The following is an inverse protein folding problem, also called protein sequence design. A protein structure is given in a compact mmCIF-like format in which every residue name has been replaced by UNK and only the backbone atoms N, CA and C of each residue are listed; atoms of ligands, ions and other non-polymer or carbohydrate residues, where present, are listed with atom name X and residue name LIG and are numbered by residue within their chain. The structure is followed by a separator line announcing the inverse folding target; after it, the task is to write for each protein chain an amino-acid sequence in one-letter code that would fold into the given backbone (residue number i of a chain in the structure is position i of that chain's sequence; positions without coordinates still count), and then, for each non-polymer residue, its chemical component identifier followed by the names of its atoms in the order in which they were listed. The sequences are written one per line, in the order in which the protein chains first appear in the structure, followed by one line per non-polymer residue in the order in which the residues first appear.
data_IF_261909799209
#
_entry.id   IF_261909799209
#
_cell.length_a   1.000
_cell.length_b   1.000
_cell.length_c   1.000
_cell.angle_alpha   90.00
_cell.angle_beta   90.00
_cell.angle_gamma   90.00
#
_symmetry.space_group_name_H-M   'P 1'
#
loop_
_entity.id
_entity.type
_entity.pdbx_description
1 polymer ?
#
# COMPACT_ATOMS: atom_id res chain seq x y z
N UNK A 1 -50.68 -8.75 -16.97
CA UNK A 1 -49.64 -8.36 -16.22
C UNK A 1 -49.74 -8.86 -14.73
N UNK A 2 -48.89 -9.97 -14.72
CA UNK A 2 -48.87 -11.30 -13.25
C UNK A 2 -48.35 -10.01 -12.56
N UNK A 3 -49.18 -9.83 -11.30
CA UNK A 3 -48.54 -9.73 -9.74
C UNK A 3 -47.90 -10.78 -9.47
N UNK A 4 -46.28 -10.37 -9.58
CA UNK A 4 -45.54 -11.48 -8.74
C UNK A 4 -44.86 -10.39 -7.79
N UNK A 5 -45.16 -11.23 -6.62
CA UNK A 5 -45.08 -10.56 -5.55
C UNK A 5 -43.27 -10.55 -5.40
N UNK A 6 -42.48 -9.34 -4.85
CA UNK A 6 -41.00 -9.41 -5.01
C UNK A 6 -40.49 -10.56 -4.14
N UNK A 7 -40.36 -11.82 -4.79
CA UNK A 7 -39.23 -12.58 -4.11
C UNK A 7 -38.08 -12.68 -4.16
N UNK A 8 -37.59 -11.82 -3.08
CA UNK A 8 -36.37 -11.21 -2.27
C UNK A 8 -36.29 -12.50 -1.33
N UNK A 9 -35.85 -13.38 -0.97
CA UNK A 9 -35.70 -14.20 0.70
C UNK A 9 -34.57 -13.08 1.17
N UNK A 10 -34.51 -12.52 1.97
CA UNK A 10 -34.14 -11.37 3.12
C UNK A 10 -33.58 -12.31 3.68
N UNK A 11 -32.63 -12.98 3.41
CA UNK A 11 -31.41 -13.50 3.91
C UNK A 11 -30.80 -12.70 5.39
N UNK A 12 -31.46 -12.97 6.77
CA UNK A 12 -30.41 -12.34 7.50
C UNK A 12 -28.73 -12.17 7.68
N UNK A 13 -28.36 -10.82 7.60
CA UNK A 13 -27.07 -11.09 7.59
C UNK A 13 -26.38 -11.14 9.23
N UNK A 14 -25.76 -12.50 9.55
CA UNK A 14 -25.23 -12.52 10.99
C UNK A 14 -24.41 -11.15 11.52
N UNK A 15 -24.92 -10.74 12.37
CA UNK A 15 -24.71 -9.44 12.87
C UNK A 15 -22.83 -9.21 12.91
N UNK A 16 -22.51 -11.15 13.73
CA UNK A 16 -20.76 -11.06 13.67
C UNK A 16 -20.22 -11.08 12.21
N UNK A 17 -21.11 -10.85 11.42
CA UNK A 17 -19.97 -11.14 10.12
C UNK A 17 -18.94 -9.74 9.93
N UNK A 18 -19.43 -8.68 10.30
CA UNK A 18 -18.43 -7.79 10.09
C UNK A 18 -17.31 -7.77 10.75
N UNK A 19 -17.19 -8.36 12.41
CA UNK A 19 -16.09 -8.38 13.35
C UNK A 19 -15.43 -9.38 12.56
N UNK A 20 -15.90 -10.94 11.96
CA UNK A 20 -15.29 -11.82 11.79
C UNK A 20 -14.54 -11.55 10.58
N UNK A 21 -15.10 -10.93 9.67
CA UNK A 21 -14.52 -10.25 8.67
C UNK A 21 -12.80 -9.86 8.83
N UNK A 22 -12.84 -8.53 10.06
CA UNK A 22 -12.04 -8.38 10.17
C UNK A 22 -11.07 -8.63 10.89
N UNK A 23 -10.98 -9.95 12.08
CA UNK A 23 -10.15 -10.75 12.23
C UNK A 23 -9.83 -11.54 11.44
N UNK A 24 -9.77 -11.82 10.02
CA UNK A 24 -9.47 -12.67 8.67
C UNK A 24 -8.65 -11.67 8.34
N UNK A 25 -8.70 -10.45 7.79
CA UNK A 25 -8.40 -9.69 7.25
C UNK A 25 -7.01 -9.15 7.86
N UNK A 26 -7.44 -9.05 9.29
CA UNK A 26 -6.20 -8.23 10.40
C UNK A 26 -4.97 -10.16 10.24
N UNK A 27 -5.46 -11.07 10.45
CA UNK A 27 -5.33 -12.19 10.20
C UNK A 27 -4.57 -12.14 9.13
N UNK A 28 -4.75 -11.85 8.12
CA UNK A 28 -4.22 -12.21 6.65
C UNK A 28 -3.20 -10.96 6.29
N UNK A 29 -2.91 -9.56 7.06
CA UNK A 29 -2.09 -8.73 7.22
C UNK A 29 -0.93 -9.19 7.91
N UNK A 30 -1.39 -9.43 8.83
CA UNK A 30 -0.02 -10.28 10.65
C UNK A 30 0.89 -11.48 9.27
N UNK A 31 0.32 -12.13 8.84
CA UNK A 31 0.59 -13.31 7.67
C UNK A 31 1.61 -12.63 6.87
N UNK A 32 0.92 -11.74 6.14
CA UNK A 32 1.66 -11.28 5.20
C UNK A 32 3.23 -10.24 5.23
N UNK A 33 2.98 -9.42 6.87
CA UNK A 33 4.08 -8.77 7.13
C UNK A 33 4.99 -10.25 7.49
N UNK A 34 4.51 -11.69 8.44
CA UNK A 34 5.44 -11.94 8.77
C UNK A 34 6.23 -13.06 7.93
N UNK A 35 5.31 -13.24 6.65
CA UNK A 35 6.03 -13.83 4.84
C UNK A 35 7.00 -12.49 4.65
N UNK A 36 6.54 -11.32 4.90
CA UNK A 36 7.78 -10.07 4.47
C UNK A 36 9.29 -10.12 4.96
N UNK A 37 8.74 -10.54 6.45
CA UNK A 37 9.92 -10.36 7.37
C UNK A 37 10.95 -11.89 7.07
N UNK A 38 9.87 -12.91 6.72
CA UNK A 38 10.66 -13.80 6.17
C UNK A 38 11.93 -13.60 5.05
N UNK A 39 11.22 -13.47 4.52
CA UNK A 39 11.83 -13.18 2.78
C UNK A 39 13.02 -12.20 2.86
N UNK A 40 13.06 -10.77 3.62
CA UNK A 40 13.99 -10.28 3.17
C UNK A 40 15.23 -11.30 4.32
N UNK A 41 15.11 -11.63 5.34
CA UNK A 41 16.24 -12.46 5.54
C UNK A 41 16.42 -13.61 5.19
N UNK A 42 16.02 -14.23 4.55
CA UNK A 42 16.29 -15.28 3.58
C UNK A 42 16.65 -14.84 2.30
N UNK A 43 16.37 -13.64 1.57
CA UNK A 43 17.48 -12.95 0.80
C UNK A 43 18.91 -12.49 1.48
N UNK A 44 18.88 -12.04 2.37
CA UNK A 44 20.12 -11.72 3.18
C UNK A 44 21.00 -13.37 3.25
N UNK A 45 20.72 -13.98 3.37
CA UNK A 45 21.67 -15.25 3.90
C UNK A 45 21.64 -15.54 2.61
N UNK A 46 20.64 -15.86 1.37
CA UNK A 46 20.83 -16.70 -0.04
C UNK A 46 22.10 -15.94 -0.40
N UNK A 47 22.38 -14.10 -0.20
CA UNK A 47 23.33 -13.56 -0.93
C UNK A 47 24.52 -13.63 -0.43
N UNK A 48 24.37 -13.90 1.00
CA UNK A 48 25.79 -14.76 1.87
C UNK A 48 26.55 -15.90 1.14
N UNK A 49 25.03 -16.92 1.50
CA UNK A 49 25.66 -18.08 0.76
C UNK A 49 26.33 -18.41 -0.44
N UNK A 50 25.45 -17.44 -1.31
CA UNK A 50 26.11 -17.18 -2.87
C UNK A 50 27.86 -16.71 -2.67
N UNK A 51 28.01 -15.68 -1.59
CA UNK A 51 29.28 -15.34 -1.79
C UNK A 51 30.14 -15.97 -1.09
N UNK A 52 29.76 -16.70 -0.34
CA UNK A 52 30.75 -17.28 0.62
C UNK A 52 30.69 -18.89 0.52
N UNK A 53 29.78 -19.57 -0.22
CA UNK A 53 29.84 -21.42 -1.02
C UNK A 53 29.44 -21.81 0.12
N UNK A 54 28.50 -20.96 1.11
CA UNK A 54 27.80 -22.24 2.41
C UNK A 54 28.80 -21.92 3.34
N UNK A 55 30.37 -20.90 3.56
CA UNK A 55 31.08 -21.35 4.23
C UNK A 55 30.67 -20.47 5.62
N UNK A 56 30.35 -20.90 6.86
CA UNK A 56 29.93 -19.83 7.83
C UNK A 56 30.85 -18.99 8.21
N UNK A 57 32.53 -19.22 8.34
CA UNK A 57 33.14 -18.42 8.75
C UNK A 57 34.06 -17.67 7.80
N UNK A 58 33.53 -17.84 6.40
CA UNK A 58 34.04 -16.74 5.12
C UNK A 58 34.43 -15.31 5.14
N UNK A 59 35.07 -14.86 5.24
CA UNK A 59 34.61 -13.08 5.00
C UNK A 59 33.48 -12.89 4.05
N UNK A 60 32.61 -12.05 4.67
CA UNK A 60 31.20 -11.40 4.03
C UNK A 60 31.52 -9.95 4.27
N UNK A 61 31.81 -9.24 3.14
CA UNK A 61 31.82 -7.95 3.32
C UNK A 61 29.98 -7.33 2.25
N UNK A 62 29.74 -7.64 1.94
CA UNK A 62 28.11 -7.30 1.12
C UNK A 62 27.32 -6.92 2.33
N UNK A 63 26.96 -5.48 2.16
CA UNK A 63 25.95 -4.67 2.37
C UNK A 63 24.34 -4.15 1.68
N UNK A 64 24.47 -4.14 0.49
CA UNK A 64 23.19 -4.23 -0.39
C UNK A 64 23.11 -5.55 -1.49
N UNK A 65 21.50 -5.54 -1.66
CA UNK A 65 21.42 -6.76 -2.79
C UNK A 65 20.59 -5.61 -4.05
N UNK A 66 21.11 -5.76 -5.16
CA UNK A 66 19.60 -5.20 -6.40
C UNK A 66 18.63 -5.42 -6.47
N UNK A 67 17.23 -5.34 -6.25
CA UNK A 67 16.32 -5.73 -6.41
C UNK A 67 15.30 -4.74 -7.45
N UNK A 68 14.76 -5.47 -8.39
CA UNK A 68 13.68 -4.74 -9.49
C UNK A 68 12.50 -5.17 -9.91
N UNK A 69 11.77 -4.02 -9.66
CA UNK A 69 10.43 -4.81 -9.64
C UNK A 69 10.00 -5.44 -10.70
N UNK A 70 9.24 -6.36 -10.67
CA UNK A 70 8.65 -7.00 -11.83
C UNK A 70 7.08 -5.99 -12.24
N UNK A 71 6.08 -6.68 -13.50
CA UNK A 71 5.00 -6.00 -14.09
C UNK A 71 4.02 -6.34 -12.70
N UNK A 72 4.01 -7.43 -12.22
CA UNK A 72 3.32 -7.58 -10.88
C UNK A 72 3.55 -7.18 -9.73
N UNK A 73 4.48 -6.03 -9.87
CA UNK A 73 5.04 -5.42 -8.63
C UNK A 73 5.96 -6.50 -7.40
N UNK A 74 6.62 -8.14 -8.02
CA UNK A 74 7.30 -8.29 -7.20
C UNK A 74 8.52 -8.34 -7.30
N UNK A 75 9.67 -8.64 -6.17
CA UNK A 75 10.98 -8.07 -6.65
C UNK A 75 11.93 -9.25 -7.13
N UNK A 76 12.48 -8.79 -7.80
CA UNK A 76 13.66 -10.25 -8.58
C UNK A 76 15.37 -9.40 -8.33
N UNK A 77 16.02 -10.51 -7.91
CA UNK A 77 17.22 -10.12 -7.68
C UNK A 77 17.98 -9.60 -9.18
N UNK A 78 18.79 -8.71 -9.32
CA UNK A 78 19.73 -9.02 -10.75
C UNK A 78 20.90 -9.22 -10.42
N UNK A 79 21.42 -9.60 -9.97
CA UNK A 79 22.82 -10.43 -9.33
C UNK A 79 24.21 -8.98 -9.24
N UNK A 80 23.06 -8.03 -9.03
CA UNK A 80 24.60 -6.81 -8.15
C UNK A 80 23.93 -6.49 -6.64
N UNK A 81 25.24 -6.23 -6.09
CA UNK A 81 25.40 -5.98 -4.59
C UNK A 81 26.37 -4.76 -4.59
N UNK A 82 26.43 -4.06 -3.35
CA UNK A 82 27.50 -3.64 -2.59
C UNK A 82 28.22 -3.95 -1.87
N UNK A 83 29.05 -3.41 -1.70
CA UNK A 83 30.39 -4.20 -0.35
C UNK A 83 30.16 -2.86 0.77
N UNK A 84 30.37 -2.83 1.95
CA UNK A 84 30.45 -1.96 3.10
C UNK A 84 31.41 -0.79 3.04
N UNK A 85 32.33 -1.24 1.70
CA UNK A 85 33.65 0.12 1.73
C UNK A 85 32.33 0.76 0.09
N UNK A 86 31.39 0.53 -0.26
CA UNK A 86 30.79 1.51 -0.68
C UNK A 86 30.93 0.73 -2.35
N UNK A 87 31.08 -0.24 -2.71
CA UNK A 87 32.14 -0.95 -3.99
C UNK A 87 30.83 -1.51 -4.74
N UNK A 88 30.55 -1.49 -6.06
CA UNK A 88 29.65 -2.28 -6.87
C UNK A 88 30.65 -3.07 -7.17
N UNK A 89 29.28 -4.62 -7.26
CA UNK A 89 29.99 -5.59 -8.02
C UNK A 89 28.94 -6.39 -8.18
N UNK A 90 28.94 -7.48 -9.09
CA UNK A 90 28.48 -8.59 -9.44
C UNK A 90 28.48 -9.88 -9.10
N UNK A 91 28.24 -10.37 -8.85
CA UNK A 91 28.04 -12.08 -8.30
C UNK A 91 28.81 -13.16 -9.57
N UNK A 92 28.36 -12.84 -10.27
CA UNK A 92 29.24 -13.24 -11.42
C UNK A 92 31.51 -13.04 -11.57
N UNK A 93 31.22 -12.00 -11.21
CA UNK A 93 32.82 -11.45 -10.71
C UNK A 93 33.35 -12.24 -9.86
N UNK A 94 32.60 -12.19 -8.57
CA UNK A 94 32.81 -12.81 -7.32
C UNK A 94 33.50 -14.43 -7.21
N UNK A 95 31.92 -14.97 -8.01
CA UNK A 95 31.53 -16.49 -8.02
C UNK A 95 31.93 -17.41 -8.98
N UNK A 96 31.40 -16.63 -10.00
CA UNK A 96 31.65 -17.16 -11.22
C UNK A 96 29.74 -17.40 -11.95
N UNK A 97 30.07 -17.16 -13.56
CA UNK A 97 28.85 -17.09 -14.11
C UNK A 97 27.64 -18.30 -13.65
N UNK A 98 28.04 -19.74 -13.22
CA UNK A 98 27.62 -20.76 -12.98
C UNK A 98 26.65 -20.37 -11.89
N UNK A 99 27.78 -20.47 -11.14
CA UNK A 99 27.48 -20.10 -9.08
C UNK A 99 26.55 -19.28 -9.29
N UNK A 100 27.14 -17.91 -9.73
CA UNK A 100 26.17 -17.03 -9.92
C UNK A 100 24.18 -17.35 -10.50
N UNK A 101 24.69 -17.73 -11.65
CA UNK A 101 23.03 -17.89 -12.29
C UNK A 101 22.42 -18.89 -10.93
N UNK A 102 22.98 -19.96 -11.04
CA UNK A 102 22.37 -20.95 -10.20
C UNK A 102 21.78 -20.10 -8.35
N UNK A 103 22.67 -19.50 -7.94
CA UNK A 103 22.01 -18.47 -6.89
C UNK A 103 21.21 -17.50 -7.04
N UNK A 104 21.50 -16.72 -8.14
CA UNK A 104 20.34 -15.67 -8.28
C UNK A 104 18.93 -16.65 -8.57
N UNK A 105 18.62 -17.48 -9.26
CA UNK A 105 17.56 -18.53 -9.70
C UNK A 105 16.87 -18.69 -7.93
N UNK A 106 17.75 -19.14 -7.48
CA UNK A 106 17.19 -19.59 -5.64
C UNK A 106 16.67 -18.47 -5.05
N UNK A 107 17.47 -17.63 -4.90
CA UNK A 107 17.07 -15.87 -4.63
C UNK A 107 16.14 -15.62 -5.10
N UNK A 108 15.76 -15.69 -6.36
CA UNK A 108 14.13 -15.18 -7.11
C UNK A 108 13.01 -15.60 -6.64
N UNK A 109 13.21 -17.01 -6.35
CA UNK A 109 12.42 -17.70 -5.82
C UNK A 109 11.34 -17.09 -4.57
N UNK A 110 12.00 -17.00 -3.87
CA UNK A 110 12.09 -16.14 -2.76
C UNK A 110 11.76 -14.78 -2.66
N UNK A 111 12.57 -14.16 -3.32
CA UNK A 111 12.26 -12.76 -3.47
C UNK A 111 11.05 -12.17 -4.20
N UNK A 112 10.15 -12.83 -5.48
CA UNK A 112 8.79 -12.86 -5.81
C UNK A 112 7.34 -12.46 -4.56
N UNK A 113 7.83 -12.91 -3.52
CA UNK A 113 7.04 -12.65 -2.42
C UNK A 113 7.43 -11.49 -1.75
N UNK A 114 8.10 -10.39 -2.40
CA UNK A 114 8.18 -9.15 -1.87
C UNK A 114 7.94 -8.25 -3.02
N UNK A 115 6.30 -7.83 -2.53
CA UNK A 115 5.62 -7.31 -3.44
C UNK A 115 4.84 -6.66 -2.76
N UNK A 116 3.59 -6.15 -3.48
CA UNK A 116 3.03 -5.31 -2.87
C UNK A 116 1.84 -5.43 -1.17
N UNK A 117 2.24 -6.43 -1.14
CA UNK A 117 1.30 -7.39 0.05
C UNK A 117 2.42 -7.19 1.15
N UNK A 118 3.58 -7.21 1.01
CA UNK A 118 4.88 -7.68 1.58
C UNK A 118 5.78 -5.76 1.86
N UNK A 119 5.43 -4.84 1.21
CA UNK A 119 5.77 -3.67 1.04
C UNK A 119 6.04 -2.94 2.08
N UNK A 120 5.00 -2.88 3.14
CA UNK A 120 5.36 -1.98 4.55
C UNK A 120 6.41 -2.57 5.31
N UNK A 121 6.92 -3.89 4.61
CA UNK A 121 8.42 -4.40 5.95
C UNK A 121 9.43 -4.45 4.95
N UNK A 122 9.49 -4.71 3.31
CA UNK A 122 10.68 -4.58 2.57
C UNK A 122 11.13 -3.08 2.28
N UNK A 123 9.75 -2.29 2.34
CA UNK A 123 10.09 -0.72 1.54
C UNK A 123 11.26 -0.26 2.42
N UNK A 124 11.08 -0.38 4.10
CA UNK A 124 11.81 0.81 4.79
C UNK A 124 13.14 -0.12 5.09
N UNK A 125 13.59 -1.27 4.30
CA UNK A 125 15.17 -1.34 4.34
C UNK A 125 15.46 -1.34 2.71
N UNK A 126 14.48 -0.63 1.89
CA UNK A 126 15.33 -0.41 0.65
C UNK A 126 15.72 1.06 0.99
N UNK A 127 17.07 1.50 -0.05
CA UNK A 127 17.33 2.38 -0.72
C UNK A 127 16.47 2.66 -2.49
N UNK A 128 15.73 3.81 -2.89
CA UNK A 128 15.74 3.60 -4.16
C UNK A 128 16.45 3.77 -4.62
N UNK A 129 17.17 3.17 -6.06
CA UNK A 129 18.11 3.23 -7.08
C UNK A 129 17.47 3.95 -8.86
N UNK A 130 17.88 4.44 -9.35
CA UNK A 130 17.91 4.66 -10.24
C UNK A 130 17.29 3.38 -11.05
N UNK A 131 16.30 3.75 -12.10
CA UNK A 131 15.06 2.97 -12.79
C UNK A 131 15.97 1.74 -13.79
N UNK A 132 15.59 0.72 -13.66
CA UNK A 132 16.60 -0.61 -14.83
C UNK A 132 15.43 -0.38 -15.77
N UNK A 133 16.17 -0.23 -16.94
CA UNK A 133 14.86 -0.14 -18.24
C UNK A 133 13.41 -0.03 -18.28
N UNK A 134 13.18 1.11 -17.59
CA UNK A 134 12.14 1.89 -16.97
C UNK A 134 11.41 0.77 -15.85
N UNK A 135 12.02 -0.04 -15.09
CA UNK A 135 11.23 -0.81 -13.91
C UNK A 135 12.19 0.11 -12.62
N UNK A 136 11.52 0.18 -11.56
CA UNK A 136 11.91 0.34 -10.05
C UNK A 136 12.60 -0.30 -10.13
N UNK A 137 13.63 0.08 -9.26
CA UNK A 137 15.23 -0.42 -8.64
C UNK A 137 15.46 -0.06 -7.12
N UNK A 138 15.78 -1.01 -6.11
CA UNK A 138 15.98 -0.59 -4.71
C UNK A 138 17.37 -1.58 -4.58
N UNK A 139 17.82 -0.61 -3.55
CA UNK A 139 19.32 -1.67 -2.78
C UNK A 139 18.58 -2.13 -1.41
N UNK A 140 18.55 -3.43 -1.25
CA UNK A 140 17.86 -3.79 0.00
C UNK A 140 19.11 -4.42 1.15
N UNK A 141 18.93 -3.17 2.00
CA UNK A 141 20.14 -3.19 3.39
C UNK A 141 20.05 -4.55 4.07
N UNK A 142 21.24 -5.15 3.59
CA UNK A 142 21.52 -6.98 3.76
C UNK A 142 21.67 -6.90 5.35
N UNK A 143 22.37 -5.87 6.09
CA UNK A 143 22.28 -6.03 7.35
C UNK A 143 21.48 -5.91 8.26
N UNK A 144 20.41 -4.44 7.84
CA UNK A 144 19.27 -4.65 8.80
C UNK A 144 18.37 -5.67 8.21
N UNK A 145 18.36 -6.53 7.34
CA UNK A 145 17.34 -6.98 6.90
C UNK A 145 17.71 -8.50 7.60
N UNK A 146 18.82 -8.81 7.62
CA UNK A 146 19.53 -10.07 8.72
C UNK A 146 19.24 -10.09 10.13
N UNK A 147 19.10 -8.51 10.57
CA UNK A 147 18.77 -8.84 11.85
C UNK A 147 17.22 -8.67 12.10
N UNK A 148 16.36 -8.87 11.25
CA UNK A 148 14.54 -8.43 11.52
C UNK A 148 14.52 -9.66 12.40
N UNK A 149 13.61 -9.90 13.59
CA UNK A 149 12.77 -10.74 14.01
C UNK A 149 12.12 -11.74 13.42
N UNK A 150 11.88 -12.94 13.18
CA UNK A 150 11.33 -13.70 12.36
C UNK A 150 10.03 -14.30 13.18
N UNK A 151 10.36 -14.00 14.86
CA UNK A 151 8.76 -14.53 15.35
C UNK A 151 7.71 -13.57 15.41
N UNK A 152 6.39 -14.17 15.70
CA UNK A 152 5.36 -13.43 15.77
C UNK A 152 5.95 -11.90 16.58
N UNK A 153 5.68 -11.16 15.49
CA UNK A 153 5.63 -9.49 15.92
C UNK A 153 5.06 -9.71 17.32
N UNK A 154 5.35 -9.39 18.40
CA UNK A 154 4.71 -9.41 19.66
C UNK A 154 3.81 -8.66 19.64
N UNK A 155 2.89 -8.46 19.82
CA UNK A 155 1.34 -7.60 19.19
C UNK A 155 1.35 -6.32 19.60
N UNK A 156 2.46 -5.28 20.68
CA UNK A 156 2.93 -4.48 20.28
C UNK A 156 3.97 -3.90 18.99
N UNK A 157 3.07 -4.51 17.79
CA UNK A 157 3.07 -2.84 16.84
C UNK A 157 2.75 -1.84 17.89
N UNK A 158 3.86 -0.93 18.13
CA UNK A 158 3.55 -0.07 18.91
C UNK A 158 2.28 0.84 18.59
N UNK A 159 1.41 0.22 19.08
CA UNK A 159 0.13 1.50 18.80
C UNK A 159 0.36 2.62 18.06
N UNK A 160 0.47 2.77 16.74
CA UNK A 160 1.24 3.73 15.95
C UNK A 160 0.52 5.23 16.46
N UNK A 161 1.75 5.19 17.60
CA UNK A 161 1.45 6.65 18.60
C UNK A 161 0.25 7.34 18.16
N UNK A 162 -1.17 7.43 18.62
CA UNK A 162 -2.18 7.97 17.59
C UNK A 162 -1.50 9.95 17.11
N UNK A 163 -0.96 9.53 15.88
CA UNK A 163 -0.52 10.71 15.68
C UNK A 163 -1.87 11.58 15.20
N UNK A 164 -2.17 12.74 16.05
CA UNK A 164 -2.75 13.55 16.40
C UNK A 164 -3.64 14.24 14.56
N UNK A 165 -4.42 13.65 13.94
CA UNK A 165 -5.14 14.33 12.88
C UNK A 165 -5.26 15.39 13.11
N UNK A 166 -4.74 16.41 12.15
CA UNK A 166 -5.10 17.86 11.93
C UNK A 166 -6.13 18.20 11.33
N UNK A 167 -6.86 18.93 11.64
CA UNK A 167 -8.24 19.52 10.75
C UNK A 167 -7.54 20.45 9.78
N UNK A 168 -7.19 20.47 8.69
CA UNK A 168 -6.90 21.15 7.38
C UNK A 168 -8.03 21.41 5.76
N UNK A 169 -8.50 22.08 5.39
CA UNK A 169 -8.66 22.08 4.10
C UNK A 169 -8.12 21.35 2.88
N UNK A 170 -8.81 20.24 1.99
CA UNK A 170 -7.96 19.45 1.18
C UNK A 170 -8.91 19.79 -0.38
N UNK A 171 -7.56 19.63 -1.25
CA UNK A 171 -8.15 19.78 -2.99
C UNK A 171 -7.81 18.12 -3.40
N UNK A 172 -8.28 18.04 -4.91
CA UNK A 172 -7.89 17.06 -5.68
C UNK A 172 -8.57 16.78 -7.07
N UNK A 173 -8.77 18.55 -7.16
CA UNK A 173 -9.06 19.07 -8.43
C UNK A 173 -9.08 20.75 -8.71
N UNK A 174 -7.93 20.98 -7.43
CA UNK A 174 -7.45 22.47 -7.78
C UNK A 174 -8.92 23.63 -7.75
N UNK A 175 -10.43 22.86 -7.71
CA UNK A 175 -11.53 23.73 -7.83
C UNK A 175 -12.36 23.24 -6.31
N UNK A 176 -12.90 22.29 -6.18
CA UNK A 176 -13.58 21.93 -4.78
C UNK A 176 -12.74 21.67 -3.56
N UNK A 177 -13.11 21.86 -2.59
CA UNK A 177 -12.19 22.36 -1.47
C UNK A 177 -13.62 21.88 -0.09
N UNK A 178 -12.64 21.02 0.64
CA UNK A 178 -13.27 20.09 1.57
C UNK A 178 -12.91 19.81 3.19
N UNK A 179 -13.08 20.46 3.69
CA UNK A 179 -12.18 19.68 4.85
C UNK A 179 -12.41 18.13 5.78
N UNK A 180 -11.56 18.53 6.38
CA UNK A 180 -10.86 16.89 6.84
C UNK A 180 -10.03 16.48 7.68
N UNK A 181 -10.24 15.49 8.08
CA UNK A 181 -8.44 15.06 9.23
C UNK A 181 -7.60 14.27 8.08
N UNK A 182 -6.00 14.98 8.72
CA UNK A 182 -4.77 14.41 7.98
C UNK A 182 -4.31 13.88 9.15
N UNK A 183 -3.28 12.35 8.52
CA UNK A 183 -2.12 12.14 9.82
C UNK A 183 -0.81 12.66 8.55
N UNK A 184 -0.66 13.69 9.30
CA UNK A 184 0.56 14.28 8.40
C UNK A 184 2.28 13.23 8.39
N UNK A 185 1.54 12.33 9.11
CA UNK A 185 2.91 11.06 8.47
C UNK A 185 2.41 10.52 7.49
N UNK A 186 1.03 10.30 7.37
CA UNK A 186 0.63 9.40 6.28
C UNK A 186 0.30 9.86 4.65
N UNK A 187 1.74 10.18 4.17
CA UNK A 187 1.63 11.01 2.91
C UNK A 187 2.41 10.00 1.90
N UNK A 188 2.08 9.99 0.87
CA UNK A 188 2.48 9.48 -0.70
C UNK A 188 2.70 10.42 -1.53
N UNK A 189 4.38 10.64 -1.98
CA UNK A 189 4.71 11.56 -2.24
C UNK A 189 4.66 13.26 -2.55
N UNK A 190 4.44 13.50 -1.10
CA UNK A 190 3.54 14.38 -0.79
C UNK A 190 2.58 15.03 -0.82
N UNK A 191 1.84 13.85 -1.22
CA UNK A 191 0.20 13.92 -1.20
C UNK A 191 -0.50 13.07 -0.03
N UNK A 192 -1.48 13.62 0.74
CA UNK A 192 -2.01 13.58 2.22
C UNK A 192 -3.14 12.66 1.88
N UNK A 193 -3.46 11.43 3.01
CA UNK A 193 -4.86 11.06 3.13
C UNK A 193 -5.74 11.63 3.75
N UNK A 194 -6.68 11.78 3.62
CA UNK A 194 -7.91 12.95 3.68
C UNK A 194 -8.76 11.84 4.75
N UNK A 195 -9.37 12.38 5.99
CA UNK A 195 -10.60 11.65 6.54
C UNK A 195 -11.75 12.40 7.01
N UNK A 196 -13.08 12.43 6.11
CA UNK A 196 -14.09 13.17 6.17
C UNK A 196 -15.03 12.67 6.51
N UNK A 197 -16.35 13.35 7.22
CA UNK A 197 -17.25 12.88 7.44
C UNK A 197 -18.24 12.62 6.63
N UNK A 198 -19.33 12.02 6.98
CA UNK A 198 -20.23 11.70 5.81
C UNK A 198 -20.78 12.17 5.04
N UNK A 199 -21.34 14.06 5.26
CA UNK A 199 -22.20 14.68 4.92
C UNK A 199 -20.81 15.44 3.80
N UNK A 200 -19.22 15.60 4.07
CA UNK A 200 -18.47 15.78 2.98
C UNK A 200 -18.58 14.26 2.21
N UNK A 201 -18.37 13.41 2.46
CA UNK A 201 -18.63 12.46 1.71
C UNK A 201 -19.41 12.63 0.50
N UNK A 202 -21.00 12.95 0.97
CA UNK A 202 -22.00 13.20 0.10
C UNK A 202 -21.76 14.60 -0.58
N UNK A 203 -20.83 15.14 -0.33
CA UNK A 203 -20.87 16.66 -1.34
C UNK A 203 -19.99 16.08 -2.22
N UNK A 204 -18.47 15.11 -2.05
CA UNK A 204 -17.70 14.89 -2.74
C UNK A 204 -18.71 13.92 -4.07
N UNK A 205 -19.21 12.85 -3.59
CA UNK A 205 -20.04 12.27 -4.13
C UNK A 205 -21.03 12.89 -5.39
N UNK A 206 -20.90 14.27 -5.16
CA UNK A 206 -22.21 15.14 -5.45
C UNK A 206 -21.45 15.79 -7.10
N UNK A 207 -20.31 16.21 -6.42
CA UNK A 207 -19.23 16.95 -7.33
C UNK A 207 -18.70 15.86 -8.63
N UNK A 208 -18.04 14.72 -7.93
CA UNK A 208 -17.25 13.68 -8.58
C UNK A 208 -18.78 12.74 -9.83
N UNK A 209 -19.82 13.10 -9.30
CA UNK A 209 -20.90 12.31 -10.08
C UNK A 209 -21.42 13.30 -11.48
N UNK A 210 -21.31 15.10 -10.63
CA UNK A 210 -21.84 15.79 -12.20
C UNK A 210 -20.29 16.19 -13.01
N UNK A 211 -18.74 15.77 -12.59
CA UNK A 211 -17.66 15.81 -12.93
C UNK A 211 -17.72 14.58 -14.47
N UNK A 212 -18.41 13.66 -13.71
CA UNK A 212 -18.44 11.95 -14.79
C UNK A 212 -19.15 13.06 -15.79
N UNK A 213 -20.56 12.88 -15.28
CA UNK A 213 -21.37 13.38 -16.35
C UNK A 213 -20.92 14.54 -17.48
N UNK A 214 -19.87 15.25 -17.09
CA UNK A 214 -19.63 16.31 -18.20
C UNK A 214 -18.09 16.23 -19.01
N UNK A 215 -17.46 14.96 -18.60
CA UNK A 215 -16.27 14.73 -18.64
C UNK A 215 -16.35 12.95 -19.50
N UNK A 216 -17.01 12.58 -18.87
CA UNK A 216 -17.19 10.89 -18.96
C UNK A 216 -16.88 9.94 -17.79
N UNK A 217 -17.38 9.06 -18.26
CA UNK A 217 -16.68 8.12 -16.96
C UNK A 217 -15.33 7.43 -17.14
N UNK A 218 -15.10 7.35 -18.55
CA UNK A 218 -13.81 6.92 -18.39
C UNK A 218 -12.72 7.88 -17.72
N UNK A 219 -13.10 8.97 -17.46
CA UNK A 219 -12.00 9.94 -16.94
C UNK A 219 -11.95 10.30 -15.36
N UNK A 220 -13.03 10.20 -14.84
CA UNK A 220 -13.25 10.73 -13.49
C UNK A 220 -14.49 9.45 -12.65
N UNK A 221 -13.22 9.38 -11.52
CA UNK A 221 -13.48 8.44 -10.98
C UNK A 221 -14.86 8.45 -9.92
N UNK A 222 -16.32 8.03 -9.47
CA UNK A 222 -17.31 8.42 -8.95
C UNK A 222 -17.47 7.73 -7.81
N UNK A 223 -17.84 8.36 -6.39
CA UNK A 223 -18.26 8.52 -5.04
C UNK A 223 -19.89 8.39 -5.20
N UNK A 224 -20.21 7.34 -4.53
CA UNK A 224 -21.47 7.07 -4.06
C UNK A 224 -22.06 6.92 -2.77
N UNK A 225 -22.83 7.41 -2.27
CA UNK A 225 -23.50 7.28 -0.77
C UNK A 225 -24.85 6.16 -0.92
N UNK A 226 -24.96 5.28 -0.50
CA UNK A 226 -26.36 4.64 -0.46
C UNK A 226 -26.44 4.86 1.09
N UNK A 227 -27.39 5.27 1.28
CA UNK A 227 -28.57 5.61 2.66
C UNK A 227 -29.81 4.25 2.76
N UNK A 228 -29.88 3.83 3.40
CA UNK A 228 -31.03 2.85 4.41
C UNK A 228 -30.96 2.47 5.57
N UNK A 229 -32.14 2.20 5.67
CA UNK A 229 -32.38 1.64 7.21
C UNK A 229 -32.69 0.16 7.26
N UNK A 230 -31.97 -0.39 8.27
CA UNK A 230 -31.25 -1.84 8.52
C UNK A 230 -32.11 -2.50 9.75
N UNK A 231 -33.05 -3.33 9.92
CA UNK A 231 -33.69 -3.11 11.87
C UNK A 231 -33.87 -2.20 12.38
N UNK A 232 -34.26 -0.86 11.59
CA UNK A 232 -34.77 -0.02 12.31
C UNK A 232 -33.28 0.98 12.40
N UNK A 233 -32.37 1.04 12.35
CA UNK A 233 -31.04 1.65 12.29
C UNK A 233 -30.71 2.03 10.95
N UNK A 234 -30.40 3.39 11.08
CA UNK A 234 -29.76 4.36 9.61
C UNK A 234 -28.84 4.00 9.66
N UNK A 235 -28.00 3.14 7.73
CA UNK A 235 -26.89 2.94 7.80
C UNK A 235 -26.46 3.82 6.66
N UNK A 236 -25.04 4.06 6.48
CA UNK A 236 -24.97 4.34 4.78
C UNK A 236 -23.99 3.48 4.83
N UNK A 237 -23.59 3.49 3.15
CA UNK A 237 -22.71 2.55 2.68
C UNK A 237 -22.45 3.66 1.66
N UNK A 238 -20.18 3.64 1.78
CA UNK A 238 -19.86 4.55 0.74
C UNK A 238 -19.19 3.81 -0.24
N UNK A 239 -18.94 3.85 -1.63
CA UNK A 239 -18.83 3.38 -2.89
C UNK A 239 -18.11 3.88 -3.61
N UNK A 240 -16.72 3.56 -3.92
CA UNK A 240 -16.08 4.46 -4.81
C UNK A 240 -15.98 3.58 -6.17
N UNK A 241 -16.42 4.21 -7.35
CA UNK A 241 -16.13 2.86 -8.61
C UNK A 241 -14.73 4.04 -9.33
N UNK A 242 -13.66 3.44 -9.59
CA UNK A 242 -12.44 3.73 -10.52
C UNK A 242 -12.42 3.43 -11.83
N UNK A 243 -13.14 3.62 -12.57
CA UNK A 243 -13.57 3.49 -14.26
C UNK A 243 -12.47 3.17 -14.71
N UNK A 244 -11.19 3.77 -14.05
CA UNK A 244 -9.98 3.63 -15.43
C UNK A 244 -9.89 2.34 -15.48
N UNK A 245 -9.81 1.62 -14.34
CA UNK A 245 -9.51 0.23 -14.06
C UNK A 245 -10.49 -1.21 -14.69
N UNK A 246 -11.67 -0.68 -14.96
CA UNK A 246 -12.66 -1.60 -15.63
C UNK A 246 -12.23 -2.41 -16.63
N UNK A 247 -11.45 -1.53 -17.80
CA UNK A 247 -10.41 -2.35 -18.73
C UNK A 247 -9.36 -2.02 -18.47
N UNK A 248 -8.84 -2.09 -17.35
CA UNK A 248 -7.44 -3.03 -17.37
C UNK A 248 -6.91 -4.38 -16.65
N UNK A 249 -5.98 -4.29 -16.39
CA UNK A 249 -5.57 -5.63 -15.24
C UNK A 249 -6.12 -5.57 -13.86
N UNK A 250 -6.40 -4.38 -13.24
CA UNK A 250 -7.02 -4.33 -12.07
C UNK A 250 -8.32 -4.04 -12.03
N UNK A 251 -9.38 -4.37 -12.81
CA UNK A 251 -10.48 -4.80 -12.52
C UNK A 251 -11.46 -5.37 -11.71
N UNK A 252 -10.52 -5.97 -10.95
CA UNK A 252 -11.60 -6.25 -9.56
C UNK A 252 -11.12 -5.54 -8.45
N UNK A 253 -10.29 -4.19 -8.76
CA UNK A 253 -9.89 -3.11 -7.78
C UNK A 253 -11.02 -1.81 -8.38
N UNK A 254 -11.94 -2.44 -9.25
CA UNK A 254 -12.33 -0.83 -9.79
C UNK A 254 -13.66 -0.52 -9.47
N UNK A 255 -14.05 -1.46 -8.01
CA UNK A 255 -14.58 -1.02 -7.21
C UNK A 255 -14.45 -1.21 -5.80
N UNK A 256 -14.81 -0.11 -4.73
CA UNK A 256 -13.92 -0.41 -3.12
C UNK A 256 -15.47 0.14 -2.78
N UNK A 257 -15.55 -0.49 -1.76
CA UNK A 257 -16.52 -0.30 -0.39
C UNK A 257 -15.80 0.52 0.71
N UNK A 258 -15.83 1.14 1.17
CA UNK A 258 -15.06 2.30 2.25
C UNK A 258 -15.65 1.95 3.30
N UNK A 259 -15.25 1.83 4.55
CA UNK A 259 -15.54 1.10 5.68
C UNK A 259 -15.33 2.91 6.93
N UNK A 260 -15.95 3.40 7.39
CA UNK A 260 -15.32 4.29 8.26
C UNK A 260 -14.36 3.99 9.42
N UNK A 261 -13.34 4.82 10.14
CA UNK A 261 -12.87 4.57 10.96
C UNK A 261 -13.54 4.88 12.36
N UNK A 262 -13.23 3.98 13.46
CA UNK A 262 -13.06 4.17 14.95
C UNK A 262 -14.18 5.50 15.15
N UNK A 263 -14.20 6.64 14.54
CA UNK A 263 -14.95 7.76 14.96
C UNK A 263 -15.76 8.19 13.72
N UNK A 264 -16.41 7.01 12.51
CA UNK A 264 -17.37 7.56 11.68
C UNK A 264 -16.75 8.11 10.35
N UNK A 265 -15.40 8.49 10.06
CA UNK A 265 -14.85 9.04 8.96
C UNK A 265 -14.20 8.15 7.84
N UNK A 266 -14.60 8.40 6.32
CA UNK A 266 -14.07 8.04 5.46
C UNK A 266 -12.85 8.33 4.78
N UNK A 267 -11.92 7.47 4.29
CA UNK A 267 -11.22 7.77 3.39
C UNK A 267 -10.96 8.03 1.99
N UNK A 268 -11.25 8.83 1.38
CA UNK A 268 -12.18 8.93 0.07
C UNK A 268 -10.86 9.17 -1.58
N UNK A 269 -10.86 7.99 -2.12
CA UNK A 269 -9.69 8.33 -3.36
C UNK A 269 -7.96 7.70 -2.16
N UNK A 270 -8.16 7.46 -1.19
CA UNK A 270 -7.04 7.13 0.11
C UNK A 270 -5.55 7.58 -0.81
N UNK A 271 -5.14 7.02 -1.15
CA UNK A 271 -3.65 7.60 -1.76
C UNK A 271 -3.66 7.44 -3.55
N UNK A 272 -4.72 7.11 -4.46
CA UNK A 272 -4.68 6.84 -5.66
C UNK A 272 -5.24 8.30 -6.16
N UNK A 273 -6.19 8.71 -5.44
CA UNK A 273 -5.96 10.28 -5.58
C UNK A 273 -5.66 11.21 -4.87
N UNK A 274 -4.79 12.09 -6.09
CA UNK A 274 -3.91 12.99 -5.38
C UNK A 274 -4.30 14.30 -4.50
N UNK A 275 -4.25 13.83 -3.45
CA UNK A 275 -4.87 14.79 -2.36
C UNK A 275 -3.77 15.75 -1.95
N UNK A 276 -4.17 17.13 -2.07
CA UNK A 276 -3.11 17.93 -1.42
C UNK A 276 -4.01 18.80 0.17
N UNK A 277 -2.97 19.07 0.85
CA UNK A 277 -4.01 20.24 1.88
C UNK A 277 -3.56 21.60 1.73
N UNK A 278 -4.21 22.48 2.00
CA UNK A 278 -4.36 23.48 1.56
C UNK A 278 -3.61 24.63 3.30
N UNK A 279 -2.92 25.51 2.61
CA UNK A 279 -2.43 26.93 3.83
C UNK A 279 -4.19 27.47 4.28
N UNK A 280 -3.90 28.27 4.97
CA UNK A 280 -4.96 29.68 5.35
C UNK A 280 -5.25 30.47 4.21
N UNK A 281 -4.42 30.43 3.17
CA UNK A 281 -4.54 31.56 2.04
C UNK A 281 -5.40 30.16 1.23
N UNK A 282 -4.77 28.86 1.23
CA UNK A 282 -5.89 28.05 -0.28
C UNK A 282 -4.62 27.72 -0.90
N UNK A 283 -3.63 27.73 -0.92
CA UNK A 283 -2.41 27.45 -1.80
C UNK A 283 -2.56 26.10 -1.43
N UNK A 284 -2.02 25.16 -2.16
CA UNK A 284 -1.86 23.56 -1.85
C UNK A 284 -0.15 23.68 -1.10
N UNK A 285 -0.19 22.55 -0.16
CA UNK A 285 1.09 22.45 0.61
C UNK A 285 1.72 20.73 0.34
N UNK A 286 2.67 20.91 -0.63
CA UNK A 286 2.91 19.77 -0.85
C UNK A 286 4.52 19.48 -0.90
N UNK A 287 5.43 19.20 -0.07
CA UNK A 287 4.73 18.37 0.84
C UNK A 287 3.64 18.61 2.24
N UNK A 288 2.61 18.16 2.35
CA UNK A 288 2.22 18.80 3.51
C UNK A 288 2.78 18.79 4.92
N UNK A 289 3.23 19.76 5.32
CA UNK A 289 4.07 20.46 6.87
C UNK A 289 2.88 20.85 7.39
N UNK A 290 2.33 20.58 8.92
CA UNK A 290 1.34 21.55 9.61
C UNK A 290 2.24 22.36 10.22
N UNK A 291 1.74 23.56 10.33
CA UNK A 291 2.70 24.81 11.16
C UNK A 291 2.53 24.37 12.44
N UNK A 292 3.54 24.30 13.43
CA UNK A 292 3.34 23.99 14.34
C UNK A 292 2.75 24.82 15.22
N UNK A 293 1.58 24.68 15.59
CA UNK A 293 0.31 24.96 16.60
C UNK A 293 1.09 25.67 17.93
#
# INVERSE_FOLDING_TARGET
MTDQPPSRPAYAIPASLGTAAHTALEAAHAADDQLGRAMVVTAAAAVRDILTGHEPDAPFDASGVELVEGEDGSLFPTGRYWTTAGGERTFTEAVGETEAGNGIHGMSEWTAYLNDRTRDVWRPLCSKLDDRNGRPAYALDLVRAATIPLGPAAATRPARKAVEMVDVMVCANDRDRYPAKVDPTDQRDGYVKPWFDLDTVRRIATAAQADARRYGHSSIDTVHVLDGTVDGQEHAVVLVVSWMYLGSEWHEKATQILHPNAVGRYAVGGHDWCWYALDDDLHPLIPFRPTAV
#
